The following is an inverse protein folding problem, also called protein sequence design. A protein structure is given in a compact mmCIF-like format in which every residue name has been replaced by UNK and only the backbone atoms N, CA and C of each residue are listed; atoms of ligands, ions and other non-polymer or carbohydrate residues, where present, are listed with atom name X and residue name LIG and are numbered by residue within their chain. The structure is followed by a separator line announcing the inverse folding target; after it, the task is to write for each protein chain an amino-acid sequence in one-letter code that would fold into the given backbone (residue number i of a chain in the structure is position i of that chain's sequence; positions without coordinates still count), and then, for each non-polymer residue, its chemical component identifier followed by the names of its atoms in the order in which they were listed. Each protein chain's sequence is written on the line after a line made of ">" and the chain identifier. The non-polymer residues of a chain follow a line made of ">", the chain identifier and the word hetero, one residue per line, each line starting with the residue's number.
data_IF_527984474888
#
_entry.id   IF_527984474888
#
_cell.length_a   1.000
_cell.length_b   1.000
_cell.length_c   1.000
_cell.angle_alpha   90.00
_cell.angle_beta   90.00
_cell.angle_gamma   90.00
#
_symmetry.space_group_name_H-M   'P 1'
#
loop_
_entity.id
_entity.type
_entity.pdbx_description
1 polymer ?
#
# COMPACT_ATOMS: atom_id res chain seq x y z
N UNK A 1 -20.92 4.58 2.25
CA UNK A 1 -20.54 4.68 0.32
C UNK A 1 -21.27 5.88 0.09
N UNK A 2 -22.54 6.34 0.01
CA UNK A 2 -23.19 7.02 -0.32
C UNK A 2 -22.70 8.60 0.29
N UNK A 3 -22.95 8.63 1.42
CA UNK A 3 -21.77 10.14 2.20
C UNK A 3 -20.46 10.35 1.63
N UNK A 4 -19.52 8.98 1.66
CA UNK A 4 -18.36 9.16 0.99
C UNK A 4 -18.08 9.83 -0.60
N UNK A 5 -19.30 9.17 -1.32
CA UNK A 5 -19.45 9.36 -2.92
C UNK A 5 -20.08 11.16 -2.93
N UNK A 6 -20.92 11.67 -1.75
CA UNK A 6 -21.15 12.73 -2.04
C UNK A 6 -19.95 13.74 -1.47
N UNK A 7 -19.26 13.42 -0.69
CA UNK A 7 -18.15 14.20 -0.12
C UNK A 7 -16.93 14.29 -1.61
N UNK A 8 -16.92 12.97 -1.87
CA UNK A 8 -15.83 12.73 -3.00
C UNK A 8 -16.38 14.02 -4.12
N UNK A 9 -17.63 14.41 -4.55
CA UNK A 9 -18.04 14.79 -5.75
C UNK A 9 -18.32 16.39 -5.72
N UNK A 10 -18.50 16.63 -4.12
CA UNK A 10 -18.70 17.90 -3.61
C UNK A 10 -17.32 18.35 -3.32
N UNK A 11 -16.72 17.99 -3.11
CA UNK A 11 -14.93 18.46 -3.26
C UNK A 11 -13.94 18.17 -3.70
N UNK A 12 -14.35 17.68 -5.09
CA UNK A 12 -13.54 16.98 -5.85
C UNK A 12 -12.09 16.26 -5.50
N UNK A 13 -12.07 15.84 -4.12
CA UNK A 13 -11.03 15.00 -3.57
C UNK A 13 -11.29 13.48 -3.74
N UNK A 14 -10.58 12.56 -4.12
CA UNK A 14 -11.26 10.90 -4.00
C UNK A 14 -10.72 10.62 -2.57
N UNK A 15 -11.32 9.81 -2.34
CA UNK A 15 -11.34 9.12 -1.22
C UNK A 15 -11.33 7.62 -1.36
N UNK A 16 -10.09 7.60 -0.55
CA UNK A 16 -9.68 5.85 -1.37
C UNK A 16 -9.75 5.18 0.24
N UNK A 17 -10.24 4.14 0.18
CA UNK A 17 -10.37 2.91 1.16
C UNK A 17 -9.20 2.18 1.12
N UNK A 18 -8.21 2.07 2.37
CA UNK A 18 -7.22 1.45 2.37
C UNK A 18 -7.58 0.52 3.76
N UNK A 19 -7.68 -1.08 2.99
CA UNK A 19 -7.68 -1.96 4.22
C UNK A 19 -6.92 -2.21 5.23
N UNK A 20 -7.53 -1.76 6.23
CA UNK A 20 -6.22 -2.26 7.50
C UNK A 20 -6.78 -3.38 8.40
N UNK A 21 -5.83 -3.94 9.23
CA UNK A 21 -6.21 -5.09 10.47
C UNK A 21 -6.92 -3.99 11.20
N UNK A 22 -8.14 -4.99 11.66
CA UNK A 22 -9.00 -4.64 12.89
C UNK A 22 -8.62 -4.92 14.25
N UNK A 23 -9.23 -4.51 15.06
CA UNK A 23 -8.60 -4.76 16.59
C UNK A 23 -8.31 -5.93 16.39
N UNK A 24 -7.30 -6.39 17.57
CA UNK A 24 -6.87 -7.66 17.64
C UNK A 24 -5.91 -8.62 16.52
N UNK A 25 -5.80 -7.90 15.40
CA UNK A 25 -5.52 -8.22 14.44
C UNK A 25 -5.89 -9.33 13.38
N UNK A 26 -7.50 -8.53 13.52
CA UNK A 26 -8.45 -9.28 12.53
C UNK A 26 -8.59 -8.86 10.84
N UNK A 27 -8.09 -10.00 10.03
CA UNK A 27 -8.46 -9.54 8.92
C UNK A 27 -9.87 -9.42 7.65
N UNK A 28 -10.40 -9.18 8.90
CA UNK A 28 -12.10 -9.16 8.52
C UNK A 28 -11.87 -7.99 7.46
N UNK A 29 -10.93 -6.59 7.58
CA UNK A 29 -10.92 -5.70 6.59
C UNK A 29 -10.41 -5.84 5.49
N UNK A 30 -9.67 -6.72 5.47
CA UNK A 30 -8.92 -7.21 4.39
C UNK A 30 -9.93 -8.00 3.37
N UNK A 31 -10.93 -9.04 4.22
CA UNK A 31 -12.04 -10.00 3.84
C UNK A 31 -13.27 -9.17 2.80
N UNK A 32 -13.64 -8.30 4.28
CA UNK A 32 -14.81 -7.45 3.55
C UNK A 32 -13.99 -6.48 1.94
N UNK A 33 -13.11 -6.25 2.04
CA UNK A 33 -12.63 -5.83 0.53
C UNK A 33 -12.90 -6.76 -0.43
N UNK A 34 -12.11 -8.05 -0.34
CA UNK A 34 -11.70 -9.07 -1.20
C UNK A 34 -13.30 -9.21 -1.83
N UNK A 35 -14.28 -9.88 -0.75
CA UNK A 35 -15.49 -10.27 -1.00
C UNK A 35 -16.57 -8.97 -1.70
N UNK A 36 -15.88 -7.32 -1.77
CA UNK A 36 -16.63 -6.31 -1.80
C UNK A 36 -17.17 -6.16 -3.32
N UNK A 37 -18.28 -6.71 -3.75
CA UNK A 37 -19.39 -6.24 -5.03
C UNK A 37 -18.30 -5.17 -6.39
N UNK A 38 -17.41 -5.33 -6.83
CA UNK A 38 -16.99 -4.65 -7.88
C UNK A 38 -17.67 -3.71 -8.70
N UNK A 39 -19.24 -4.14 -8.90
CA UNK A 39 -20.39 -3.73 -9.30
C UNK A 39 -20.81 -2.16 -8.24
N UNK A 40 -20.62 -2.23 -7.03
CA UNK A 40 -21.25 -1.43 -6.21
C UNK A 40 -19.48 -0.23 -6.18
N UNK A 41 -18.52 -1.16 -6.40
CA UNK A 41 -17.52 0.41 -6.35
C UNK A 41 -17.47 1.01 -7.35
N UNK A 42 -18.11 0.28 -8.75
CA UNK A 42 -18.37 0.96 -9.81
C UNK A 42 -19.13 1.61 -10.11
N UNK A 43 -20.41 1.95 -8.93
CA UNK A 43 -21.26 2.37 -8.59
C UNK A 43 -21.11 4.22 -8.81
N UNK A 44 -20.56 3.84 -7.21
CA UNK A 44 -19.73 5.09 -6.72
C UNK A 44 -18.13 5.34 -7.21
N UNK A 45 -17.97 5.12 -8.02
CA UNK A 45 -16.35 5.70 -8.90
C UNK A 45 -15.76 5.62 -7.46
N UNK A 46 -14.73 4.21 -6.67
CA UNK A 46 -14.46 4.42 -6.36
C UNK A 46 -13.34 3.47 -6.54
N UNK A 47 -12.12 4.09 -6.60
CA UNK A 47 -11.09 3.53 -7.64
C UNK A 47 -9.92 3.15 -6.18
N UNK A 48 -9.67 1.46 -6.42
CA UNK A 48 -8.25 0.98 -5.85
C UNK A 48 -7.29 1.91 -7.06
N UNK A 49 -6.67 2.66 -6.69
CA UNK A 49 -5.45 3.23 -7.43
C UNK A 49 -4.48 4.10 -6.63
N UNK A 50 -4.75 3.61 -5.55
CA UNK A 50 -3.47 4.17 -4.78
C UNK A 50 -3.18 2.91 -3.59
N UNK A 51 -1.82 2.77 -3.63
CA UNK A 51 -0.75 1.85 -2.98
C UNK A 51 0.07 2.06 -2.05
N UNK A 52 -0.31 1.34 -0.56
CA UNK A 52 0.88 2.14 0.18
C UNK A 52 1.88 1.19 0.28
N UNK A 53 3.44 1.11 0.64
CA UNK A 53 4.01 1.04 -0.19
C UNK A 53 4.84 0.63 1.17
N UNK A 54 5.31 -0.33 1.84
CA UNK A 54 6.10 -0.54 3.39
C UNK A 54 6.46 -2.30 3.05
N UNK A 55 7.49 -2.33 4.01
CA UNK A 55 7.78 -4.02 4.18
C UNK A 55 7.56 -3.89 5.94
N UNK A 56 7.24 -4.96 6.33
CA UNK A 56 6.79 -4.64 7.83
C UNK A 56 7.97 -5.85 8.56
N UNK A 57 8.38 -5.35 10.01
CA UNK A 57 9.30 -5.77 10.67
C UNK A 57 8.27 -6.16 11.81
N UNK A 58 8.66 -7.18 12.45
CA UNK A 58 8.28 -7.23 14.15
C UNK A 58 8.80 -7.42 14.96
N UNK A 59 8.79 -6.44 15.80
CA UNK A 59 9.39 -6.13 17.26
C UNK A 59 8.84 -5.47 17.97
N UNK A 60 9.17 -6.35 19.27
CA UNK A 60 8.06 -5.84 20.86
C UNK A 60 6.75 -6.36 20.62
N UNK A 61 6.58 -7.50 20.06
CA UNK A 61 5.64 -8.10 20.31
C UNK A 61 4.85 -7.15 19.11
N UNK A 62 5.07 -6.35 18.41
CA UNK A 62 4.34 -5.37 17.27
C UNK A 62 4.88 -5.48 16.15
N UNK A 63 3.74 -5.11 15.27
CA UNK A 63 4.31 -5.27 13.61
C UNK A 63 4.63 -4.04 13.55
N UNK A 64 5.45 -3.21 12.63
CA UNK A 64 5.78 -1.90 12.60
C UNK A 64 6.20 -1.99 10.68
N UNK A 65 5.66 -0.70 10.20
CA UNK A 65 5.67 -0.49 8.94
C UNK A 65 7.57 -0.35 8.77
N UNK A 66 8.01 -0.64 7.79
CA UNK A 66 9.47 -0.62 7.51
C UNK A 66 9.80 0.44 6.36
N UNK A 67 10.70 0.76 5.71
CA UNK A 67 10.22 1.47 4.43
C UNK A 67 10.88 0.55 3.55
N UNK A 68 10.46 -0.10 1.84
CA UNK A 68 10.68 -0.89 1.03
C UNK A 68 11.83 -0.73 0.84
N UNK A 69 12.87 -1.97 0.63
CA UNK A 69 14.59 -1.73 0.08
C UNK A 69 14.97 -2.38 -0.37
N UNK A 70 15.80 -3.05 -1.17
CA UNK A 70 16.39 -3.96 -2.04
C UNK A 70 16.38 -4.65 -1.21
N UNK A 71 17.65 -4.80 0.43
CA UNK A 71 18.11 -5.66 0.76
C UNK A 71 16.80 -6.92 1.89
N UNK A 72 15.91 -6.25 1.72
CA UNK A 72 14.84 -7.15 2.48
C UNK A 72 14.55 -8.68 0.99
N UNK A 73 14.88 -8.15 -0.26
CA UNK A 73 14.57 -9.28 -1.00
C UNK A 73 15.08 -10.69 -0.90
N UNK A 74 16.11 -10.75 -0.59
CA UNK A 74 17.20 -11.79 -0.09
C UNK A 74 17.54 -12.35 1.01
N UNK A 75 16.98 -11.39 2.20
CA UNK A 75 17.40 -11.43 3.75
C UNK A 75 17.25 -12.78 4.45
N UNK A 76 15.38 -13.17 4.01
CA UNK A 76 15.28 -14.33 4.67
C UNK A 76 13.99 -13.85 5.86
N UNK A 77 13.48 -12.44 5.68
CA UNK A 77 13.16 -12.15 7.23
C UNK A 77 11.85 -11.08 6.08
N UNK A 78 12.11 -10.43 5.50
CA UNK A 78 10.84 -9.82 4.88
C UNK A 78 10.21 -10.37 3.53
N UNK A 79 8.73 -10.21 3.12
CA UNK A 79 8.58 -10.57 1.88
C UNK A 79 9.18 -10.05 0.89
N UNK A 80 8.92 -11.23 -0.15
CA UNK A 80 9.81 -10.06 -1.71
C UNK A 80 8.66 -9.43 -2.69
N UNK A 81 8.71 -8.62 -2.63
CA UNK A 81 7.51 -7.44 -3.80
C UNK A 81 7.91 -7.03 -4.43
N UNK A 82 9.69 -7.04 -5.50
CA UNK A 82 9.62 -6.90 -6.61
C UNK A 82 8.63 -7.50 -8.04
N UNK A 83 8.44 -8.49 -7.39
CA UNK A 83 7.22 -9.11 -8.62
C UNK A 83 5.83 -8.50 -8.45
N UNK A 84 5.32 -8.25 -7.74
CA UNK A 84 4.29 -7.83 -6.86
C UNK A 84 4.19 -5.94 -7.60
N UNK A 85 5.40 -5.39 -7.74
CA UNK A 85 5.64 -3.73 -7.79
C UNK A 85 5.73 -3.95 -9.50
N UNK A 86 6.33 -4.71 -10.41
CA UNK A 86 6.42 -5.20 -11.77
C UNK A 86 4.91 -5.23 -12.57
N UNK A 87 4.02 -6.42 -11.68
CA UNK A 87 2.55 -6.07 -12.00
C UNK A 87 2.12 -5.15 -11.74
N UNK A 88 2.27 -4.13 -10.95
CA UNK A 88 1.42 -3.20 -10.25
C UNK A 88 1.68 -1.76 -11.05
N UNK A 89 2.84 -2.27 -11.92
CA UNK A 89 3.20 -1.08 -12.48
C UNK A 89 2.52 -1.17 -14.09
N UNK A 90 2.30 -2.36 -14.59
CA UNK A 90 1.42 -2.42 -15.78
C UNK A 90 0.21 -1.93 -15.84
N UNK A 91 -0.53 -1.66 -14.72
CA UNK A 91 -1.76 -1.32 -14.42
C UNK A 91 -2.23 0.41 -14.38
N UNK A 92 -2.38 0.80 -15.12
CA UNK A 92 -3.07 2.18 -15.20
C UNK A 92 -3.48 3.07 -13.77
N UNK A 93 -3.25 4.16 -13.53
CA UNK A 93 -3.72 5.26 -12.84
C UNK A 93 -3.21 4.69 -11.57
N UNK A 94 -2.31 3.64 -11.04
CA UNK A 94 -1.79 3.15 -9.70
C UNK A 94 -0.85 4.57 -9.62
N UNK A 95 -0.94 4.81 -8.60
CA UNK A 95 0.09 5.79 -7.16
C UNK A 95 0.54 4.73 -6.18
N UNK A 96 1.50 5.50 -5.82
CA UNK A 96 2.54 4.35 -5.00
C UNK A 96 2.84 5.53 -3.74
N UNK A 97 2.32 5.05 -2.29
CA UNK A 97 2.42 5.91 -1.82
C UNK A 97 3.55 5.42 -0.66
N UNK A 98 4.76 5.80 -0.35
CA UNK A 98 5.61 5.01 0.59
C UNK A 98 5.31 5.61 1.74
N UNK A 99 4.91 4.34 2.89
CA UNK A 99 4.51 4.70 4.32
C UNK A 99 5.48 4.04 5.26
N UNK A 100 5.52 4.60 6.21
CA UNK A 100 6.40 3.32 6.93
C UNK A 100 6.44 4.39 8.37
N UNK A 101 6.76 3.76 9.76
CA UNK A 101 6.45 4.41 11.11
C UNK A 101 7.43 4.33 11.42
N UNK A 102 8.02 5.84 12.18
CA UNK A 102 9.16 6.32 12.69
C UNK A 102 9.53 5.35 13.59
N UNK A 103 9.15 4.19 14.14
CA UNK A 103 9.44 3.38 15.00
C UNK A 103 11.34 2.73 14.84
N UNK A 104 10.86 2.28 13.19
CA UNK A 104 12.37 1.50 12.36
C UNK A 104 13.41 2.72 12.30
N UNK A 105 13.00 4.31 12.65
CA UNK A 105 14.29 5.15 12.72
C UNK A 105 14.85 4.95 11.57
N UNK A 106 14.65 5.18 9.81
CA UNK A 106 15.25 4.66 9.05
C UNK A 106 15.89 6.16 8.60
N UNK A 107 17.41 5.64 8.26
CA UNK A 107 18.01 7.08 7.86
C UNK A 107 17.43 7.42 6.20
N UNK A 108 18.13 8.68 6.04
CA UNK A 108 17.48 9.15 4.46
C UNK A 108 18.19 8.48 3.60
N UNK A 109 19.51 8.41 3.78
CA UNK A 109 19.81 7.71 2.66
C UNK A 109 19.16 5.85 2.35
N UNK A 110 18.68 5.22 3.22
CA UNK A 110 17.80 4.23 3.16
C UNK A 110 16.93 4.38 2.70
N UNK A 111 15.80 5.36 3.05
CA UNK A 111 14.93 5.37 2.72
C UNK A 111 14.38 5.82 0.91
N UNK A 112 15.98 6.28 0.77
CA UNK A 112 16.06 6.82 -1.12
C UNK A 112 16.35 5.73 -1.55
N UNK A 113 17.22 5.29 -0.83
CA UNK A 113 18.06 3.68 -1.78
C UNK A 113 16.71 2.67 -1.90
N UNK A 114 15.57 2.97 -1.27
CA UNK A 114 14.56 1.91 -1.54
C UNK A 114 13.62 2.93 -2.62
N UNK A 115 13.65 4.16 -2.49
CA UNK A 115 12.55 4.91 -3.40
C UNK A 115 13.43 5.00 -5.02
N UNK A 116 14.87 4.83 -4.95
CA UNK A 116 15.35 4.51 -5.89
C UNK A 116 15.01 3.28 -6.57
N UNK A 117 15.32 2.45 -6.14
CA UNK A 117 14.95 0.85 -6.34
C UNK A 117 13.26 0.48 -7.15
N UNK A 118 12.47 0.79 -6.01
CA UNK A 118 11.07 0.96 -6.53
C UNK A 118 10.92 1.69 -7.84
N UNK A 119 11.11 2.76 -7.69
CA UNK A 119 11.20 3.90 -9.16
C UNK A 119 11.58 2.84 -10.65
N UNK A 120 13.21 2.21 -10.15
CA UNK A 120 14.07 1.40 -11.14
C UNK A 120 12.71 0.25 -11.65
N UNK A 121 12.28 -0.47 -10.35
CA UNK A 121 11.02 -1.87 -10.97
C UNK A 121 9.83 -1.19 -11.78
N UNK A 122 9.34 0.27 -11.18
CA UNK A 122 8.28 0.65 -12.43
C UNK A 122 8.25 1.14 -13.62
N UNK A 123 9.91 1.87 -13.63
CA UNK A 123 10.39 2.39 -15.27
C UNK A 123 11.04 1.86 -15.90
N UNK A 124 11.58 0.33 -15.40
CA UNK A 124 12.09 -0.69 -16.52
C UNK A 124 11.17 -1.58 -17.14
N UNK A 125 9.95 -0.99 -18.17
CA UNK A 125 9.41 -1.24 -19.12
C UNK A 125 9.86 -1.81 -20.62
#
# INVERSE_FOLDING_TARGET
>A
MQELSRIQNTYEIPIICEPKLGIGRSTKGIEYLDAFPVEIGEKYSLKLCIVHLHNVAYEDDQYIWIPVHPSHENNGVQYKIAHVMRFLAQCEGVQFIFEHTPHSNPSRPFVQQGYTWVRSLIMSK
#
